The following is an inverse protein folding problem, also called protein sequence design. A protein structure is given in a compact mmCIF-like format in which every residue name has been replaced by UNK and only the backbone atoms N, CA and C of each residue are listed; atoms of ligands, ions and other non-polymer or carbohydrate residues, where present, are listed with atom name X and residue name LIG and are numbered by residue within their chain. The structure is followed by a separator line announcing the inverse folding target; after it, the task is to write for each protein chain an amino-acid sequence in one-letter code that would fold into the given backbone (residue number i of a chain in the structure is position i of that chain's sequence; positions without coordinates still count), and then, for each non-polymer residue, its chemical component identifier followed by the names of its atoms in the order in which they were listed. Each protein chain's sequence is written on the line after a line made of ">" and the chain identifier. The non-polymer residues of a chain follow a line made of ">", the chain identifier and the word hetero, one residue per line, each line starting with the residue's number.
data_IF_185641764948
#
_entry.id   IF_185641764948
#
_cell.length_a   1.000
_cell.length_b   1.000
_cell.length_c   1.000
_cell.angle_alpha   90.00
_cell.angle_beta   90.00
_cell.angle_gamma   90.00
#
_symmetry.space_group_name_H-M   'P 1'
#
loop_
_entity.id
_entity.type
_entity.pdbx_description
1 polymer ?
#
# COMPACT_ATOMS: atom_id res chain seq x y z
N UNK A 1 -19.01 0.50 37.27
CA UNK A 1 -18.15 0.30 37.06
C UNK A 1 -17.72 -0.99 36.13
N UNK A 2 -19.17 -1.16 35.20
CA UNK A 2 -19.17 -2.08 34.75
C UNK A 2 -18.88 -1.77 32.43
N UNK A 3 -19.11 -1.03 32.51
CA UNK A 3 -18.80 -0.37 31.23
C UNK A 3 -17.18 -0.31 30.90
N UNK A 4 -16.07 0.08 31.63
CA UNK A 4 -14.47 -0.11 32.31
C UNK A 4 -14.41 -1.82 31.50
N UNK A 5 -15.15 -2.56 32.28
CA UNK A 5 -14.79 -3.65 32.51
C UNK A 5 -15.41 -4.81 31.47
N UNK A 6 -16.65 -4.02 30.29
CA UNK A 6 -16.82 -4.47 28.76
C UNK A 6 -15.77 -4.06 28.07
N UNK A 7 -15.49 -3.22 28.01
CA UNK A 7 -14.34 -2.51 27.10
C UNK A 7 -12.76 -3.60 27.33
N UNK A 8 -12.51 -3.80 28.53
CA UNK A 8 -11.55 -4.95 28.91
C UNK A 8 -11.85 -6.00 28.53
N UNK A 9 -13.03 -6.63 27.81
CA UNK A 9 -13.26 -8.06 27.93
C UNK A 9 -14.09 -8.11 26.37
N UNK A 10 -13.67 -7.24 25.76
CA UNK A 10 -14.21 -6.91 24.60
C UNK A 10 -13.58 -7.33 23.17
N UNK A 11 -12.95 -8.28 23.06
CA UNK A 11 -12.31 -9.15 21.76
C UNK A 11 -12.13 -8.41 20.50
N UNK A 12 -13.02 -7.60 20.30
CA UNK A 12 -13.42 -6.92 18.93
C UNK A 12 -12.66 -5.97 18.91
N UNK A 13 -11.66 -4.99 19.73
CA UNK A 13 -10.74 -3.99 19.42
C UNK A 13 -9.28 -5.42 19.54
N UNK A 14 -9.27 -5.99 19.79
CA UNK A 14 -8.16 -6.79 19.92
C UNK A 14 -7.95 -7.23 18.12
N UNK A 15 -9.24 -7.81 17.97
CA UNK A 15 -9.41 -8.47 16.39
C UNK A 15 -9.67 -7.39 15.70
N UNK A 16 -9.74 -6.06 16.02
CA UNK A 16 -9.05 -4.89 14.82
C UNK A 16 -8.13 -4.52 14.86
N UNK A 17 -7.10 -5.01 15.76
CA UNK A 17 -5.55 -4.90 15.58
C UNK A 17 -4.98 -5.42 14.72
N UNK A 18 -5.54 -6.94 14.70
CA UNK A 18 -4.80 -8.02 14.20
C UNK A 18 -5.51 -7.50 11.96
N UNK A 19 -6.92 -7.30 12.05
CA UNK A 19 -7.18 -6.99 11.03
C UNK A 19 -6.69 -5.41 10.20
N UNK A 20 -6.00 -4.50 11.33
CA UNK A 20 -5.71 -3.38 11.22
C UNK A 20 -4.33 -3.79 10.58
N UNK A 21 -3.29 -4.62 11.20
CA UNK A 21 -1.80 -4.87 11.14
C UNK A 21 -1.69 -5.46 9.44
N UNK A 22 -2.72 -6.67 8.96
CA UNK A 22 -2.81 -7.08 7.85
C UNK A 22 -2.84 -6.12 6.86
N UNK A 23 -4.15 -5.49 7.29
CA UNK A 23 -4.42 -4.10 6.04
C UNK A 23 -3.08 -3.40 5.52
N UNK A 24 -2.46 -2.98 6.55
CA UNK A 24 -1.00 -2.36 6.79
C UNK A 24 0.07 -2.76 5.68
N UNK A 25 -0.40 -4.26 5.87
CA UNK A 25 0.70 -5.11 5.34
C UNK A 25 0.22 -5.33 3.90
N UNK A 26 -1.06 -5.14 3.46
CA UNK A 26 -1.32 -5.57 1.67
C UNK A 26 -1.22 -4.04 1.69
N UNK A 27 -1.55 -2.62 2.28
CA UNK A 27 -1.29 -1.33 1.85
C UNK A 27 0.25 -0.91 1.31
N UNK A 28 0.80 -1.65 1.99
CA UNK A 28 2.41 -1.67 1.97
C UNK A 28 2.68 -1.76 0.46
N UNK A 29 2.54 -3.33 0.34
CA UNK A 29 3.19 -4.39 -0.82
C UNK A 29 2.17 -3.71 -1.79
N UNK A 30 0.94 -3.38 -1.94
CA UNK A 30 0.08 -2.40 -2.96
C UNK A 30 0.79 -1.38 -3.23
N UNK A 31 1.63 -0.13 -2.63
CA UNK A 31 2.32 0.79 -2.78
C UNK A 31 3.85 0.58 -3.23
N UNK A 32 4.46 -0.62 -3.28
CA UNK A 32 5.65 -1.17 -3.29
C UNK A 32 5.24 -1.09 -4.94
N UNK A 33 3.76 -2.11 -5.48
CA UNK A 33 3.82 -3.03 -6.68
C UNK A 33 3.41 -1.46 -7.19
N UNK A 34 2.69 -0.35 -6.94
CA UNK A 34 2.58 0.65 -8.00
C UNK A 34 2.99 1.51 -8.04
N UNK A 35 4.44 1.75 -7.16
CA UNK A 35 5.49 2.45 -8.05
C UNK A 35 6.60 1.62 -8.67
N UNK A 36 6.44 0.05 -8.48
CA UNK A 36 7.33 -0.66 -9.73
C UNK A 36 6.28 -0.70 -11.20
N UNK A 37 5.13 -0.48 -11.29
CA UNK A 37 4.59 -0.07 -12.43
C UNK A 37 4.61 1.22 -12.98
N UNK A 38 4.76 2.20 -12.09
CA UNK A 38 4.97 3.49 -12.36
C UNK A 38 6.50 3.89 -12.50
N UNK A 39 7.22 3.56 -12.49
CA UNK A 39 8.91 3.28 -12.66
C UNK A 39 8.84 3.00 -14.11
N UNK A 40 8.55 1.56 -14.24
CA UNK A 40 8.89 0.53 -15.59
C UNK A 40 7.39 1.35 -16.85
N UNK A 41 6.81 2.26 -16.37
CA UNK A 41 6.34 3.08 -17.67
C UNK A 41 6.62 4.15 -18.08
N UNK A 42 7.54 4.92 -16.88
CA UNK A 42 8.30 6.43 -17.16
C UNK A 42 9.33 5.23 -18.15
N UNK A 43 9.91 4.73 -17.60
CA UNK A 43 10.99 4.15 -18.49
C UNK A 43 11.12 3.86 -20.26
N UNK A 44 9.69 3.80 -19.66
CA UNK A 44 9.47 3.12 -21.09
C UNK A 44 8.98 3.97 -22.43
N UNK A 45 8.57 5.43 -21.19
CA UNK A 45 8.20 7.19 -22.65
C UNK A 45 9.27 7.63 -22.79
N UNK A 46 10.62 7.74 -21.49
CA UNK A 46 12.06 8.20 -21.50
C UNK A 46 12.61 7.05 -22.90
N UNK A 47 12.58 6.21 -22.76
CA UNK A 47 13.33 5.66 -23.94
C UNK A 47 12.60 5.86 -25.35
N UNK A 48 10.94 5.99 -25.81
CA UNK A 48 10.72 6.48 -26.17
C UNK A 48 10.62 8.08 -26.90
N UNK A 49 10.73 8.71 -25.89
CA UNK A 49 11.23 10.07 -26.17
C UNK A 49 12.67 10.37 -26.65
N UNK A 50 13.71 9.51 -26.09
CA UNK A 50 14.96 9.10 -26.68
C UNK A 50 15.17 9.16 -27.69
N UNK A 51 14.06 7.98 -28.92
CA UNK A 51 14.21 7.08 -29.78
C UNK A 51 13.79 8.44 -30.87
N UNK A 52 12.74 9.51 -30.27
CA UNK A 52 12.21 10.12 -31.18
C UNK A 52 13.49 11.19 -30.97
N UNK A 53 13.99 11.60 -30.49
CA UNK A 53 14.78 12.56 -30.22
C UNK A 53 16.07 12.46 -30.90
N UNK A 54 16.47 10.92 -30.89
CA UNK A 54 17.76 11.12 -31.48
C UNK A 54 17.89 10.24 -33.24
N UNK A 55 16.64 10.20 -33.22
CA UNK A 55 16.08 9.95 -34.92
C UNK A 55 15.18 10.89 -35.68
N UNK A 56 15.65 12.20 -35.16
CA UNK A 56 14.72 13.55 -35.28
C UNK A 56 16.30 14.17 -35.81
#
# INVERSE_FOLDING_TARGET
>A
MDMIKNLYRSENGATAVEYGLIAALIAIAAITAINGVANSTIDMWDDVAEKVSTNS
#
